data_IF_437668376842
#
_entry.id   IF_437668376842
#
_cell.length_a   1.000
_cell.length_b   1.000
_cell.length_c   1.000
_cell.angle_alpha   90.00
_cell.angle_beta   90.00
_cell.angle_gamma   90.00
#
_symmetry.space_group_name_H-M   'P 1'
#
loop_
_entity.id
_entity.type
_entity.pdbx_description
1 polymer ?
#
# COMPACT_ATOMS: atom_id res chain seq x y z
N UNK A 1 13.37 -19.77 55.89
CA UNK A 1 14.08 -19.35 54.55
C UNK A 1 12.64 -18.85 53.51
N UNK A 2 13.04 -17.95 52.98
CA UNK A 2 11.75 -17.22 52.21
C UNK A 2 12.28 -18.16 50.43
N UNK A 3 11.13 -18.76 49.99
CA UNK A 3 11.15 -18.68 48.87
C UNK A 3 11.78 -17.94 48.05
N UNK A 4 13.06 -18.42 47.08
CA UNK A 4 13.53 -17.74 46.11
C UNK A 4 12.58 -17.25 45.31
N UNK A 5 12.41 -15.90 45.18
CA UNK A 5 11.54 -15.18 44.35
C UNK A 5 11.12 -15.50 42.54
N UNK A 6 10.07 -16.08 42.20
CA UNK A 6 10.10 -17.11 40.83
C UNK A 6 11.28 -15.84 39.51
N UNK A 7 10.84 -14.86 39.85
CA UNK A 7 11.33 -13.93 38.53
C UNK A 7 12.64 -13.78 38.59
N UNK A 8 13.06 -13.98 39.67
CA UNK A 8 14.80 -14.01 39.93
C UNK A 8 15.70 -15.48 38.81
N UNK A 9 14.64 -16.18 38.53
CA UNK A 9 14.96 -17.09 37.76
C UNK A 9 15.16 -16.87 35.78
N UNK A 10 14.40 -15.90 35.15
CA UNK A 10 14.34 -15.42 34.58
C UNK A 10 15.70 -14.34 33.82
N UNK A 11 16.68 -14.96 32.83
CA UNK A 11 17.94 -14.55 32.25
C UNK A 11 17.96 -12.97 32.03
N UNK A 12 19.09 -12.32 32.23
CA UNK A 12 19.14 -10.93 31.89
C UNK A 12 19.27 -10.77 30.36
N UNK A 13 18.53 -9.77 30.39
CA UNK A 13 18.74 -9.58 28.32
C UNK A 13 20.14 -9.94 27.85
N UNK A 14 20.87 -9.32 28.29
CA UNK A 14 22.44 -9.47 28.24
C UNK A 14 23.10 -11.14 28.27
N UNK A 15 22.16 -11.69 28.90
CA UNK A 15 22.40 -13.22 28.72
C UNK A 15 21.84 -14.15 27.83
N UNK A 16 20.68 -13.60 27.39
CA UNK A 16 20.43 -14.37 26.09
C UNK A 16 20.97 -13.89 25.25
N UNK A 17 21.23 -12.42 25.11
CA UNK A 17 22.10 -11.84 23.94
C UNK A 17 23.82 -13.25 23.58
N UNK A 18 24.39 -13.13 24.45
CA UNK A 18 25.53 -13.85 24.81
C UNK A 18 25.37 -16.06 24.51
N UNK A 19 24.00 -15.95 24.23
CA UNK A 19 23.75 -17.43 24.26
C UNK A 19 24.17 -17.91 22.71
N UNK A 20 25.14 -18.65 22.66
CA UNK A 20 25.03 -19.23 20.75
C UNK A 20 23.90 -19.27 20.09
N UNK A 21 22.77 -19.83 20.31
CA UNK A 21 21.41 -19.96 19.75
C UNK A 21 20.84 -18.56 19.46
N UNK A 22 21.48 -17.32 19.78
CA UNK A 22 20.63 -16.08 19.60
C UNK A 22 21.79 -15.57 18.74
N UNK A 23 22.87 -16.12 18.15
CA UNK A 23 23.87 -15.23 17.38
C UNK A 23 23.39 -15.41 16.14
N UNK A 24 23.29 -16.48 15.82
CA UNK A 24 22.64 -16.53 13.92
C UNK A 24 20.97 -15.72 14.07
N UNK A 25 20.49 -15.72 15.33
CA UNK A 25 19.58 -14.61 15.16
C UNK A 25 19.87 -12.66 14.92
N UNK A 26 20.95 -12.62 15.47
CA UNK A 26 21.43 -11.14 15.54
C UNK A 26 22.08 -10.89 14.01
N UNK A 27 22.63 -11.85 13.13
CA UNK A 27 23.08 -11.70 11.98
C UNK A 27 21.73 -11.49 10.68
N UNK A 28 20.93 -12.40 10.89
CA UNK A 28 19.53 -12.18 10.39
C UNK A 28 18.48 -10.76 10.50
N UNK A 29 18.51 -11.01 11.64
CA UNK A 29 17.66 -9.63 12.17
C UNK A 29 18.08 -8.28 12.39
N UNK A 30 19.18 -8.40 12.87
CA UNK A 30 19.82 -7.64 13.41
C UNK A 30 19.63 -6.84 14.70
N UNK A 31 20.48 -6.17 15.57
CA UNK A 31 20.80 -6.51 17.34
C UNK A 31 19.10 -5.84 17.65
N UNK A 32 19.26 -4.54 17.23
CA UNK A 32 18.03 -3.92 17.36
C UNK A 32 16.89 -4.49 17.55
N UNK A 33 16.47 -5.16 16.73
CA UNK A 33 15.18 -6.24 16.76
C UNK A 33 15.15 -7.60 17.50
N UNK A 34 16.29 -8.25 17.54
CA UNK A 34 16.56 -9.50 18.36
C UNK A 34 16.17 -8.89 20.02
N UNK A 35 16.97 -7.42 20.79
CA UNK A 35 16.87 -6.86 21.90
C UNK A 35 15.42 -6.84 21.85
N UNK A 36 14.44 -6.01 21.14
CA UNK A 36 13.55 -5.64 21.32
C UNK A 36 12.42 -7.34 21.62
N UNK A 37 12.82 -7.97 21.03
CA UNK A 37 12.25 -9.17 20.89
C UNK A 37 12.48 -10.44 22.49
N UNK A 38 13.76 -9.90 22.31
CA UNK A 38 14.24 -10.38 23.62
C UNK A 38 13.31 -10.01 25.02
N UNK A 39 13.22 -8.32 25.01
CA UNK A 39 12.82 -7.82 26.02
C UNK A 39 11.13 -8.13 25.99
N UNK A 40 10.26 -8.55 25.03
CA UNK A 40 9.23 -8.56 24.80
C UNK A 40 8.80 -9.92 25.29
N UNK A 41 9.21 -11.24 24.72
CA UNK A 41 9.24 -12.46 25.60
C UNK A 41 9.45 -12.67 26.61
N UNK A 42 10.49 -11.67 27.10
CA UNK A 42 10.72 -11.29 28.55
C UNK A 42 9.66 -11.12 29.46
N UNK A 43 9.28 -9.50 29.11
CA UNK A 43 7.80 -9.49 29.69
C UNK A 43 6.44 -10.30 29.62
N UNK A 44 6.58 -11.40 28.71
CA UNK A 44 5.38 -11.91 28.41
C UNK A 44 5.49 -13.15 29.31
N UNK A 45 6.75 -13.94 29.82
CA UNK A 45 6.96 -14.58 30.79
C UNK A 45 6.83 -13.94 32.54
N UNK A 46 7.13 -12.24 31.98
CA UNK A 46 6.91 -11.69 33.72
C UNK A 46 5.55 -12.26 33.87
N UNK A 47 4.41 -11.87 32.94
CA UNK A 47 3.29 -12.21 33.35
C UNK A 47 2.63 -13.05 33.52
N UNK A 48 3.32 -14.19 32.80
CA UNK A 48 2.82 -15.51 33.53
C UNK A 48 3.12 -15.60 34.85
N UNK A 49 4.17 -15.09 35.16
CA UNK A 49 5.03 -15.81 36.44
C UNK A 49 4.01 -14.85 37.61
N UNK A 50 3.32 -13.71 36.87
CA UNK A 50 2.46 -13.13 38.15
C UNK A 50 1.01 -13.51 38.20
N UNK A 51 0.87 -14.04 37.18
CA UNK A 51 -0.37 -14.79 36.92
C UNK A 51 -0.35 -16.58 37.62
N UNK A 52 0.69 -16.60 38.28
CA UNK A 52 1.33 -18.01 39.08
C UNK A 52 1.66 -19.23 38.60
N UNK A 53 2.09 -19.11 37.07
CA UNK A 53 2.81 -19.77 36.08
C UNK A 53 4.33 -20.18 36.77
N UNK A 54 4.40 -21.15 36.74
CA UNK A 54 6.28 -21.67 36.96
C UNK A 54 6.95 -20.86 36.11
N UNK A 55 8.24 -20.01 36.35
CA UNK A 55 8.78 -19.34 35.51
C UNK A 55 9.67 -20.28 34.06
N UNK A 56 9.65 -20.14 32.85
CA UNK A 56 9.75 -20.41 32.06
C UNK A 56 11.13 -21.19 31.59
N UNK A 57 11.45 -22.16 31.59
CA UNK A 57 13.28 -22.62 31.29
C UNK A 57 13.55 -21.47 30.23
N UNK A 58 14.74 -21.55 30.16
CA UNK A 58 15.75 -20.52 29.24
C UNK A 58 15.84 -21.16 28.01
N UNK A 59 15.37 -22.46 27.35
CA UNK A 59 15.13 -23.50 26.08
C UNK A 59 13.85 -22.62 26.07
N UNK A 60 13.01 -22.62 26.96
CA UNK A 60 11.17 -22.30 26.21
C UNK A 60 11.25 -20.61 25.97
N UNK A 61 12.47 -20.23 26.59
CA UNK A 61 12.47 -18.35 25.72
C UNK A 61 13.00 -18.05 24.50
N UNK A 62 13.66 -18.95 24.61
CA UNK A 62 14.84 -18.97 23.33
C UNK A 62 13.99 -19.21 22.02
N UNK A 63 13.14 -20.74 22.07
CA UNK A 63 12.30 -21.12 21.57
C UNK A 63 10.97 -20.24 21.29
N UNK A 64 10.18 -19.14 21.87
CA UNK A 64 9.79 -17.91 21.63
C UNK A 64 9.92 -17.12 21.22
N UNK A 65 11.81 -16.81 21.46
CA UNK A 65 12.20 -15.70 20.55
C UNK A 65 12.53 -15.84 19.42
N UNK A 66 12.62 -17.41 18.96
CA UNK A 66 12.67 -17.15 17.48
C UNK A 66 10.99 -17.48 16.78
N UNK A 67 10.24 -18.09 17.54
CA UNK A 67 8.69 -17.78 16.71
C UNK A 67 8.23 -16.18 16.54
N UNK A 68 8.35 -15.70 17.51
CA UNK A 68 8.03 -13.56 17.70
C UNK A 68 9.12 -13.41 16.46
N UNK A 69 10.56 -13.44 16.17
CA UNK A 69 11.38 -13.25 15.16
C UNK A 69 10.58 -13.75 13.84
N UNK A 70 9.94 -15.20 13.86
CA UNK A 70 9.88 -15.54 12.77
C UNK A 70 8.47 -15.10 12.05
N UNK A 71 7.58 -14.69 13.24
CA UNK A 71 6.50 -13.94 13.11
C UNK A 71 6.38 -12.76 12.23
N UNK A 72 7.34 -11.78 13.23
CA UNK A 72 7.64 -10.94 12.74
C UNK A 72 8.06 -10.77 11.24
N UNK A 73 8.91 -11.54 10.49
CA UNK A 73 9.46 -11.63 9.12
C UNK A 73 8.06 -11.61 8.47
N UNK A 74 7.58 -12.86 8.82
CA UNK A 74 6.22 -13.13 7.65
C UNK A 74 5.29 -11.55 7.82
N UNK A 75 5.09 -10.66 8.41
CA UNK A 75 4.65 -9.65 8.03
C UNK A 75 5.41 -7.98 7.65
N UNK A 76 6.48 -8.55 6.96
CA UNK A 76 7.21 -8.00 5.89
C UNK A 76 6.67 -7.63 4.57
N UNK A 77 6.97 -6.69 3.91
CA UNK A 77 7.22 -6.99 2.22
C UNK A 77 8.32 -8.06 1.75
N UNK A 78 7.66 -9.27 1.53
CA UNK A 78 8.21 -10.52 0.33
C UNK A 78 7.81 -10.86 -0.51
N UNK A 79 8.67 -11.38 -1.20
CA UNK A 79 8.04 -12.08 -2.61
C UNK A 79 7.25 -13.56 -1.95
N UNK A 80 6.40 -13.79 -2.87
CA UNK A 80 5.64 -14.84 -2.90
C UNK A 80 5.40 -15.39 -4.10
N UNK A 81 4.87 -16.63 -4.42
CA UNK A 81 4.00 -17.82 -4.95
C UNK A 81 2.48 -17.55 -5.45
N UNK A 82 2.73 -17.31 -6.83
CA UNK A 82 1.12 -17.11 -6.43
C UNK A 82 0.62 -18.15 -7.31
N UNK A 83 0.00 -18.95 -6.81
CA UNK A 83 -0.44 -20.05 -6.99
C UNK A 83 -2.44 -20.13 -6.89
N UNK A 84 -2.87 -19.22 -7.20
CA UNK A 84 -4.21 -18.53 -7.06
C UNK A 84 -4.92 -18.93 -8.78
N UNK A 85 -3.99 -19.01 -9.87
CA UNK A 85 -4.89 -18.22 -10.95
C UNK A 85 -5.59 -17.20 -11.22
N UNK A 86 -5.50 -16.25 -10.16
CA UNK A 86 -5.62 -14.41 -10.45
C UNK A 86 -4.49 -14.43 -11.14
N UNK A 87 -4.19 -13.55 -12.29
CA UNK A 87 -3.57 -12.65 -12.35
C UNK A 87 -3.70 -11.47 -12.26
N UNK A 88 -4.28 -10.48 -12.40
CA UNK A 88 -4.00 -8.71 -11.34
C UNK A 88 -4.80 -9.47 -10.19
N UNK A 89 -3.90 -10.09 -9.39
CA UNK A 89 -4.31 -10.32 -7.99
C UNK A 89 -4.37 -9.03 -6.93
N UNK A 90 -4.96 -8.25 -6.49
CA UNK A 90 -4.96 -6.94 -5.87
C UNK A 90 -4.52 -7.46 -4.32
N UNK A 91 -4.57 -8.23 -4.04
CA UNK A 91 -3.48 -7.88 -2.63
C UNK A 91 -2.32 -8.87 -2.64
N UNK A 92 -2.04 -9.36 -3.82
CA UNK A 92 -0.69 -9.61 -4.45
C UNK A 92 0.51 -8.54 -4.86
N UNK A 93 -0.35 -7.37 -5.30
CA UNK A 93 0.35 -6.59 -5.65
C UNK A 93 0.32 -6.16 -7.61
N UNK A 94 -0.95 -6.73 -7.87
CA UNK A 94 -1.75 -6.39 -9.28
C UNK A 94 -0.62 -7.25 -10.49
N UNK A 95 -0.11 -6.57 -11.21
CA UNK A 95 0.71 -7.03 -12.45
C UNK A 95 2.31 -6.93 -11.86
N UNK A 96 3.16 -7.99 -12.08
CA UNK A 96 4.43 -7.78 -12.08
C UNK A 96 5.01 -7.16 -13.27
N UNK A 97 6.58 -6.52 -12.68
CA UNK A 97 6.94 -5.82 -13.98
C UNK A 97 7.79 -6.98 -14.33
N UNK A 98 7.98 -6.61 -15.96
CA UNK A 98 8.56 -7.63 -16.84
C UNK A 98 10.30 -7.06 -16.60
N UNK A 99 11.53 -8.26 -16.75
CA UNK A 99 12.50 -7.96 -16.36
C UNK A 99 13.02 -6.41 -16.92
N UNK A 100 12.85 -6.36 -18.13
CA UNK A 100 13.53 -4.94 -18.62
C UNK A 100 12.88 -3.77 -17.94
N UNK A 101 11.76 -3.72 -17.75
CA UNK A 101 11.19 -2.87 -16.10
C UNK A 101 12.07 -2.57 -15.36
N UNK A 102 12.51 -4.09 -14.63
CA UNK A 102 13.23 -3.61 -13.32
C UNK A 102 14.56 -3.50 -13.93
N UNK A 103 14.81 -3.74 -14.63
CA UNK A 103 16.32 -3.04 -15.13
C UNK A 103 16.57 -1.99 -14.91
N UNK A 104 15.78 -1.14 -15.90
CA UNK A 104 15.31 0.26 -16.68
C UNK A 104 15.13 0.86 -15.04
N UNK A 105 14.49 0.85 -14.15
CA UNK A 105 14.41 1.14 -12.31
C UNK A 105 15.37 1.10 -12.13
N UNK A 106 15.98 0.11 -11.90
CA UNK A 106 17.40 -0.59 -11.09
C UNK A 106 18.04 0.77 -11.50
N UNK A 107 18.94 1.17 -12.91
CA UNK A 107 19.64 1.79 -13.41
C UNK A 107 19.28 3.13 -13.05
N UNK A 108 18.01 3.82 -12.92
CA UNK A 108 17.94 5.19 -12.90
C UNK A 108 17.59 5.59 -11.42
N UNK A 109 17.41 4.47 -10.47
CA UNK A 109 17.66 5.19 -9.30
C UNK A 109 18.81 4.22 -8.62
N UNK A 110 19.52 4.20 -9.14
CA UNK A 110 21.20 4.24 -8.54
C UNK A 110 21.97 5.39 -7.81
N UNK A 111 21.74 6.45 -8.86
CA UNK A 111 22.10 7.90 -8.96
C UNK A 111 21.24 8.95 -8.78
N UNK A 112 21.90 10.19 -9.76
CA UNK A 112 21.05 11.13 -9.67
C UNK A 112 20.46 11.29 -11.40
N UNK A 113 19.37 11.03 -11.55
CA UNK A 113 18.82 11.35 -12.68
C UNK A 113 18.14 12.45 -13.70
N UNK A 114 17.96 12.83 -14.85
CA UNK A 114 17.19 14.31 -15.43
C UNK A 114 16.44 13.81 -15.45
N UNK A 115 15.19 13.52 -14.14
CA UNK A 115 14.27 13.70 -13.63
C UNK A 115 13.22 14.93 -13.90
N UNK A 116 14.03 15.78 -14.17
CA UNK A 116 13.26 17.00 -14.09
C UNK A 116 13.78 18.35 -14.90
N UNK A 117 14.98 17.35 -15.48
CA UNK A 117 16.45 18.43 -16.20
C UNK A 117 16.48 18.23 -17.81
N UNK A 118 16.27 19.19 -18.42
CA UNK A 118 16.31 18.72 -19.97
C UNK A 118 17.48 18.73 -20.33
N UNK A 119 17.90 17.94 -20.62
CA UNK A 119 19.82 18.05 -21.63
C UNK A 119 19.83 18.64 -22.88
N UNK A 120 18.94 18.80 -23.18
CA UNK A 120 19.31 19.61 -24.69
C UNK A 120 19.52 20.94 -24.43
N UNK A 121 18.28 21.75 -23.83
CA UNK A 121 18.13 23.01 -22.80
C UNK A 121 19.05 23.24 -22.22
N UNK A 122 19.90 22.58 -21.19
CA UNK A 122 20.54 22.54 -19.66
C UNK A 122 19.82 23.03 -18.76
N UNK A 123 18.39 23.22 -18.70
CA UNK A 123 17.32 23.45 -17.43
C UNK A 123 16.95 22.75 -17.08
N UNK A 124 15.70 23.20 -15.93
CA UNK A 124 14.76 22.53 -15.56
C UNK A 124 13.96 22.16 -16.30
N UNK A 125 13.02 21.26 -16.43
CA UNK A 125 12.36 20.54 -17.48
C UNK A 125 11.34 20.02 -16.50
N UNK A 126 10.10 19.18 -17.18
CA UNK A 126 9.12 18.60 -16.93
C UNK A 126 9.18 16.94 -16.67
N UNK A 127 8.97 16.51 -15.54
CA UNK A 127 9.01 15.44 -14.88
C UNK A 127 8.41 14.07 -15.82
N UNK A 128 7.23 14.52 -16.53
CA UNK A 128 6.47 13.38 -17.02
C UNK A 128 6.55 13.48 -18.93
N UNK A 129 8.00 13.99 -19.46
CA UNK A 129 7.48 14.32 -20.44
C UNK A 129 7.84 12.97 -21.43
N UNK A 130 8.72 12.09 -20.88
CA UNK A 130 8.76 10.82 -21.57
C UNK A 130 7.09 10.03 -21.37
N UNK A 131 6.67 9.93 -20.39
CA UNK A 131 4.95 9.27 -19.91
C UNK A 131 4.26 9.63 -20.92
N UNK A 132 4.34 11.30 -21.20
CA UNK A 132 3.28 11.85 -22.12
C UNK A 132 3.58 11.83 -23.39
N UNK A 133 4.02 11.63 -23.90
CA UNK A 133 5.15 11.00 -25.32
C UNK A 133 4.53 9.99 -25.72
N UNK A 134 4.77 8.65 -24.83
CA UNK A 134 4.38 7.05 -24.96
C UNK A 134 2.85 7.60 -24.97
N UNK A 135 1.74 8.00 -24.22
CA UNK A 135 1.14 7.82 -23.88
C UNK A 135 0.19 8.53 -25.06
N UNK A 136 0.38 9.79 -25.80
CA UNK A 136 -0.04 10.09 -26.69
C UNK A 136 0.08 9.49 -28.03
N UNK A 137 1.18 9.29 -28.34
CA UNK A 137 1.57 7.66 -29.61
C UNK A 137 0.52 6.72 -29.56
N UNK A 138 0.59 6.33 -28.04
CA UNK A 138 -0.29 5.10 -28.20
C UNK A 138 -1.53 5.28 -28.42
N UNK A 139 -2.14 6.27 -27.99
CA UNK A 139 -4.01 6.79 -27.62
C UNK A 139 -3.93 7.27 -28.91
N UNK A 140 -3.13 8.15 -29.54
CA UNK A 140 -3.48 9.16 -30.47
C UNK A 140 -4.31 10.40 -30.02
N UNK A 141 -4.34 10.25 -28.48
CA UNK A 141 -4.90 11.77 -27.77
C UNK A 141 -3.41 12.83 -27.72
N UNK A 142 -4.28 14.12 -28.44
CA UNK A 142 -3.29 15.39 -28.14
C UNK A 142 -2.47 15.74 -26.95
N UNK A 143 -3.01 15.43 -26.03
CA UNK A 143 -2.02 15.52 -24.59
C UNK A 143 -2.04 14.77 -23.63
N UNK A 144 -1.44 14.21 -22.62
CA UNK A 144 -1.30 13.23 -21.85
C UNK A 144 -1.52 13.22 -20.54
N UNK A 145 -1.68 13.28 -19.42
CA UNK A 145 -0.83 13.37 -17.73
C UNK A 145 -1.17 11.90 -17.13
N UNK A 146 0.13 11.77 -16.74
CA UNK A 146 0.37 10.52 -15.46
C UNK A 146 0.41 11.15 -14.02
N UNK A 147 -0.54 10.49 -13.42
CA UNK A 147 -0.85 11.00 -12.07
C UNK A 147 -0.56 9.69 -11.07
N UNK A 148 -0.45 9.93 -9.79
CA UNK A 148 -0.57 9.07 -9.09
C UNK A 148 -1.23 7.29 -8.64
N UNK A 149 -2.57 7.53 -9.46
CA UNK A 149 -3.19 6.18 -10.12
C UNK A 149 -4.69 6.98 -10.36
N UNK A 150 -5.38 6.07 -10.80
CA UNK A 150 -6.36 6.06 -11.25
C UNK A 150 -7.69 7.27 -10.44
N UNK A 151 -7.49 6.85 -8.96
CA UNK A 151 -8.16 7.28 -7.92
C UNK A 151 -8.21 8.37 -7.71
N UNK A 152 -6.92 9.27 -8.05
CA UNK A 152 -6.17 10.40 -8.13
C UNK A 152 -6.73 11.20 -9.38
N UNK A 153 -6.63 10.38 -10.44
CA UNK A 153 -6.67 11.01 -12.14
C UNK A 153 -8.21 11.43 -12.51
N UNK A 154 -9.43 10.30 -11.28
CA UNK A 154 -10.52 10.46 -11.79
C UNK A 154 -11.32 11.73 -10.61
N UNK A 155 -10.56 11.87 -9.52
CA UNK A 155 -10.33 13.16 -8.55
C UNK A 155 -9.87 14.62 -9.62
N UNK A 156 -9.08 14.36 -9.87
CA UNK A 156 -8.40 15.82 -10.51
C UNK A 156 -8.93 16.21 -11.67
N UNK A 157 -9.43 15.02 -12.61
CA UNK A 157 -10.53 15.43 -13.93
C UNK A 157 -11.76 15.90 -13.09
N UNK A 158 -12.77 15.41 -12.29
CA UNK A 158 -13.53 15.81 -11.69
C UNK A 158 -13.59 17.60 -10.96
N UNK A 159 -12.51 17.75 -10.37
CA UNK A 159 -12.29 18.70 -9.55
C UNK A 159 -11.87 19.95 -10.69
N UNK A 160 -11.23 19.42 -11.67
CA UNK A 160 -10.71 20.80 -12.74
C UNK A 160 -11.87 20.95 -13.41
N UNK A 161 -12.81 20.04 -13.96
CA UNK A 161 -13.85 20.11 -14.94
C UNK A 161 -14.68 20.51 -14.38
N UNK A 162 -15.44 20.23 -13.31
CA UNK A 162 -16.87 19.79 -13.36
C UNK A 162 -17.15 20.52 -11.25
N UNK A 163 -16.15 20.90 -10.61
CA UNK A 163 -16.73 21.33 -9.70
C UNK A 163 -17.42 22.57 -9.64
N UNK A 164 -18.54 22.28 -8.55
CA UNK A 164 -19.83 22.92 -8.63
C UNK A 164 -20.86 22.70 -9.35
N UNK A 165 -20.30 22.12 -10.68
CA UNK A 165 -21.13 21.84 -11.74
C UNK A 165 -21.77 19.94 -11.52
N UNK A 166 -22.82 19.96 -12.36
CA UNK A 166 -23.36 18.62 -12.49
C UNK A 166 -22.46 17.58 -13.24
N UNK A 167 -22.50 16.59 -12.97
CA UNK A 167 -21.79 15.19 -13.55
C UNK A 167 -22.97 14.44 -13.58
N UNK A 168 -23.03 13.86 -14.65
CA UNK A 168 -24.28 12.67 -15.18
C UNK A 168 -23.41 11.80 -15.27
N UNK A 169 -23.94 10.62 -14.37
CA UNK A 169 -23.49 9.55 -14.22
C UNK A 169 -24.79 7.79 -14.12
N UNK A 170 -24.67 6.96 -14.55
CA UNK A 170 -25.32 5.72 -14.95
C UNK A 170 -25.04 5.56 -13.22
N UNK A 171 -26.18 4.84 -12.88
CA UNK A 171 -26.23 4.23 -11.69
C UNK A 171 -25.68 2.93 -11.59
N UNK A 172 -25.22 2.54 -12.81
CA UNK A 172 -24.50 1.13 -12.86
C UNK A 172 -23.14 1.30 -12.66
N UNK A 173 -22.80 2.70 -12.93
CA UNK A 173 -21.06 2.54 -12.93
C UNK A 173 -20.67 3.45 -11.17
N UNK A 174 -21.61 3.37 -9.89
CA UNK A 174 -21.53 3.76 -9.11
C UNK A 174 -20.45 2.78 -8.21
N UNK A 175 -19.54 2.42 -8.53
CA UNK A 175 -18.51 1.14 -8.13
C UNK A 175 -17.58 1.84 -7.25
N UNK A 176 -17.63 0.26 -6.08
CA UNK A 176 -16.63 0.59 -5.28
C UNK A 176 -15.78 -0.81 -5.70
N UNK A 177 -14.52 -0.20 -5.79
CA UNK A 177 -13.29 -1.04 -5.90
C UNK A 177 -11.67 -1.04 -4.66
N UNK A 178 -11.60 -1.75 -4.55
CA UNK A 178 -10.61 -2.21 -3.51
C UNK A 178 -10.92 -1.89 -2.10
N UNK A 179 -12.20 -1.61 -1.77
CA UNK A 179 -12.46 -1.69 -0.32
C UNK A 179 -12.51 -0.60 0.57
N UNK A 180 -12.05 0.57 -0.41
CA UNK A 180 -11.94 2.00 -0.27
C UNK A 180 -11.97 2.96 -1.23
N UNK A 181 -12.44 3.00 -2.60
CA UNK A 181 -12.23 3.59 -3.50
C UNK A 181 -13.81 3.31 -4.29
N UNK A 182 -14.61 4.60 -3.55
CA UNK A 182 -16.05 4.53 -4.02
C UNK A 182 -16.24 5.81 -5.04
N UNK A 183 -16.91 5.64 -6.34
CA UNK A 183 -17.07 6.72 -7.29
C UNK A 183 -18.23 7.68 -6.42
N UNK A 184 -18.93 7.19 -5.87
CA UNK A 184 -19.79 8.50 -4.68
C UNK A 184 -18.96 9.36 -3.99
N UNK A 185 -18.13 8.43 -3.17
CA UNK A 185 -17.76 9.10 -2.35
C UNK A 185 -16.40 10.43 -2.95
N UNK A 186 -16.11 9.61 -4.28
CA UNK A 186 -14.79 10.60 -5.17
C UNK A 186 -15.32 11.96 -5.57
N UNK A 187 -16.60 11.77 -6.21
CA UNK A 187 -17.40 12.94 -6.76
C UNK A 187 -18.05 14.03 -5.69
N UNK A 188 -18.62 13.46 -4.31
CA UNK A 188 -18.53 14.34 -3.49
C UNK A 188 -16.99 15.64 -2.73
N UNK A 189 -16.23 14.45 -3.16
CA UNK A 189 -14.60 15.15 -2.60
C UNK A 189 -14.26 16.14 -3.67
N UNK A 190 -14.66 15.94 -4.49
CA UNK A 190 -14.20 16.62 -5.97
C UNK A 190 -15.04 17.98 -6.04
N UNK A 191 -16.42 18.13 -5.23
CA UNK A 191 -17.19 19.37 -5.30
C UNK A 191 -18.18 19.39 -6.63
N UNK A 192 -17.69 18.23 -7.29
CA UNK A 192 -18.85 17.65 -8.40
C UNK A 192 -20.42 17.60 -7.88
N UNK A 193 -21.17 18.11 -8.79
CA UNK A 193 -22.73 17.56 -8.31
C UNK A 193 -23.32 16.35 -9.27
N UNK A 194 -23.80 15.50 -8.27
CA UNK A 194 -23.61 14.42 -8.64
C UNK A 194 -25.05 14.15 -9.44
N UNK A 195 -25.55 13.63 -10.56
CA UNK A 195 -26.32 13.46 -11.46
C UNK A 195 -26.30 11.97 -11.75
N UNK A 196 -27.36 10.84 -10.89
CA UNK A 196 -27.32 9.59 -11.05
C UNK A 196 -28.67 9.34 -12.04
N UNK A 197 -27.99 8.83 -13.17
CA UNK A 197 -29.25 8.35 -14.27
C UNK A 197 -29.80 6.82 -14.62
N UNK A 198 -30.71 6.40 -15.16
CA UNK A 198 -31.24 5.35 -15.01
C UNK A 198 -31.28 4.46 -14.29
N UNK A 199 -31.28 3.08 -14.25
CA UNK A 199 -31.07 1.95 -12.81
C UNK A 199 -30.03 1.01 -12.49
N UNK A 200 -29.94 0.07 -11.64
CA UNK A 200 -28.54 -0.18 -11.59
C UNK A 200 -28.47 -1.43 -12.52
N UNK A 201 -29.23 -1.73 -13.42
CA UNK A 201 -28.53 -2.87 -14.26
C UNK A 201 -28.84 -2.37 -15.73
N UNK A 202 -29.58 -1.26 -15.46
CA UNK A 202 -30.25 -0.42 -17.31
C UNK A 202 -29.72 0.77 -17.53
N UNK A 203 -29.32 1.18 -18.40
CA UNK A 203 -29.42 2.46 -18.50
C UNK A 203 -28.97 3.04 -19.94
N UNK A 204 -30.37 3.47 -20.62
CA UNK A 204 -30.92 4.27 -21.92
C UNK A 204 -30.20 5.10 -22.06
N UNK A 205 -30.00 5.62 -23.61
CA UNK A 205 -29.79 7.29 -23.73
C UNK A 205 -30.64 7.84 -23.48
N UNK A 206 -31.40 7.60 -23.52
CA UNK A 206 -32.65 8.98 -23.30
C UNK A 206 -32.56 9.14 -21.64
N UNK A 207 -31.68 8.49 -20.87
CA UNK A 207 -31.95 8.76 -19.51
C UNK A 207 -30.69 9.86 -19.23
N UNK A 208 -29.96 10.04 -20.28
CA UNK A 208 -28.87 10.84 -19.96
C UNK A 208 -29.46 12.22 -21.13
N UNK A 209 -30.27 12.01 -22.05
CA UNK A 209 -30.92 13.10 -22.76
C UNK A 209 -32.00 13.95 -21.63
N UNK A 210 -32.77 13.20 -20.95
CA UNK A 210 -33.18 14.26 -20.03
C UNK A 210 -32.56 14.91 -19.27
N UNK A 211 -31.29 14.15 -18.53
CA UNK A 211 -30.93 15.00 -17.48
C UNK A 211 -30.41 16.21 -17.75
N UNK A 212 -29.28 16.14 -19.19
CA UNK A 212 -28.73 17.29 -19.94
C UNK A 212 -29.97 18.09 -20.24
N UNK A 213 -31.56 17.88 -20.23
CA UNK A 213 -32.99 18.76 -20.77
C UNK A 213 -33.19 19.66 -18.97
N UNK A 214 -32.73 18.70 -18.36
CA UNK A 214 -33.11 18.87 -16.76
C UNK A 214 -32.14 19.98 -16.14
N UNK A 215 -30.49 19.86 -16.76
CA UNK A 215 -29.20 20.41 -15.83
C UNK A 215 -28.96 21.39 -17.03
N UNK A 216 -28.66 22.72 -16.61
CA UNK A 216 -28.30 23.53 -17.36
C UNK A 216 -26.81 23.77 -17.23
N UNK A 217 -25.94 23.13 -16.39
CA UNK A 217 -24.89 23.05 -16.00
C UNK A 217 -23.98 21.97 -16.27
N UNK A 218 -24.33 20.91 -17.00
CA UNK A 218 -23.72 19.62 -17.15
C UNK A 218 -22.55 19.69 -17.75
N UNK A 219 -21.47 19.28 -16.84
CA UNK A 219 -19.93 19.80 -17.44
C UNK A 219 -19.69 18.30 -17.70
N UNK A 220 -19.90 17.37 -17.34
CA UNK A 220 -19.46 15.53 -18.17
C UNK A 220 -20.70 15.01 -17.67
N UNK A 221 -20.23 13.88 -18.63
CA UNK A 221 -21.41 12.53 -18.37
C UNK A 221 -20.70 11.23 -18.37
#
# INVERSE_FOLDING_TARGET
MSEPSPFRQLPSVDRLLQTPAVQPLLVEHGRVRVVEAIRQVLDQARRAIRAGEPPPAQEALLAALEEQLAQEALRRLQPVINATGVIIHTNLGRAPLSPAARQAIAAVAQGYSNLEYDLVVGRRGGRGYGVERLLTQITGAEAALAVNNNASAVLLALTVLAAGRAVVISRSQLVEIGGRFRIPDVMAQSGARLVEVGTTNRTHLDDYERALEAYEDVALL
#
